data_IF_441750402301
#
_entry.id   IF_441750402301
#
_cell.length_a   1.000
_cell.length_b   1.000
_cell.length_c   1.000
_cell.angle_alpha   90.00
_cell.angle_beta   90.00
_cell.angle_gamma   90.00
#
_symmetry.space_group_name_H-M   'P 1'
#
loop_
_entity.id
_entity.type
_entity.pdbx_description
1 polymer ?
#
# COMPACT_ATOMS: atom_id res chain seq x y z
N UNK A 1 9.90 6.58 9.64
CA UNK A 1 8.48 7.20 10.36
C UNK A 1 7.84 8.11 9.06
N UNK A 2 6.39 7.50 8.75
CA UNK A 2 5.77 8.00 7.70
C UNK A 2 4.36 8.62 7.97
N UNK A 3 3.99 9.39 7.42
CA UNK A 3 2.88 10.35 7.88
C UNK A 3 2.02 10.07 6.81
N UNK A 4 0.78 9.51 7.34
CA UNK A 4 -0.35 8.67 6.31
C UNK A 4 -1.92 9.21 6.77
N UNK A 5 -2.93 9.35 5.93
CA UNK A 5 -3.89 9.76 5.96
C UNK A 5 -4.99 8.80 5.53
N UNK A 6 -6.01 8.85 6.57
CA UNK A 6 -7.26 8.08 6.23
C UNK A 6 -8.23 8.77 6.14
N UNK A 7 -9.19 9.03 5.24
CA UNK A 7 -10.27 9.94 5.18
C UNK A 7 -10.20 11.21 5.55
N UNK A 8 -8.30 11.31 5.01
CA UNK A 8 -8.14 13.11 5.18
C UNK A 8 -7.24 13.20 6.54
N UNK A 9 -7.69 12.43 7.76
CA UNK A 9 -7.20 12.36 8.74
C UNK A 9 -5.71 11.90 8.84
N UNK A 10 -4.62 12.93 8.95
CA UNK A 10 -3.17 12.51 9.52
C UNK A 10 -3.00 12.14 10.42
N UNK A 11 -1.74 11.19 10.47
CA UNK A 11 -1.26 10.41 11.59
C UNK A 11 -0.06 9.93 11.27
N UNK A 12 0.89 9.56 12.20
CA UNK A 12 2.22 8.89 11.89
C UNK A 12 2.02 6.93 11.87
N UNK A 13 2.09 6.77 10.70
CA UNK A 13 2.37 4.91 10.45
C UNK A 13 3.77 4.38 11.47
N UNK A 14 3.30 3.39 11.57
CA UNK A 14 4.31 2.22 12.07
C UNK A 14 4.34 0.93 11.69
N UNK A 15 4.96 0.70 11.46
CA UNK A 15 4.65 -1.06 10.53
C UNK A 15 5.18 -2.06 11.32
N UNK A 16 5.62 -1.82 12.30
CA UNK A 16 6.00 -2.97 13.41
C UNK A 16 4.73 -2.89 14.62
N UNK A 17 3.88 -1.72 14.60
CA UNK A 17 2.60 -1.73 15.34
C UNK A 17 1.22 -2.15 14.59
N UNK A 18 1.53 -2.39 12.80
CA UNK A 18 0.37 -2.39 11.98
C UNK A 18 0.88 -4.20 12.01
N UNK A 19 2.11 -4.63 11.93
CA UNK A 19 2.31 -6.11 12.21
C UNK A 19 1.72 -7.00 13.10
N UNK A 20 2.22 -6.15 14.46
CA UNK A 20 1.50 -7.00 15.81
C UNK A 20 -0.28 -7.30 15.53
N UNK A 21 -1.16 -6.50 14.90
CA UNK A 21 -2.40 -7.21 14.67
C UNK A 21 -2.50 -8.31 13.14
N UNK A 22 -1.99 -8.05 12.47
CA UNK A 22 -1.78 -9.16 11.43
C UNK A 22 -0.96 -9.16 10.45
N UNK A 23 -0.72 -9.54 9.11
CA UNK A 23 -0.59 -9.25 7.46
C UNK A 23 -0.13 -7.53 7.61
N UNK A 24 0.93 -6.78 6.51
CA UNK A 24 0.56 -5.74 6.09
C UNK A 24 0.71 -5.73 4.58
N UNK A 25 -0.34 -5.60 3.94
CA UNK A 25 0.04 -4.90 2.49
C UNK A 25 0.23 -3.72 1.97
N UNK A 26 1.70 -3.79 1.62
CA UNK A 26 2.54 -2.66 0.88
C UNK A 26 2.21 -2.40 -0.31
N UNK A 27 1.49 -1.35 -0.60
CA UNK A 27 1.57 -1.66 -2.05
C UNK A 27 2.48 0.52 -2.09
N UNK A 28 3.33 0.16 -3.23
CA UNK A 28 3.80 1.16 -4.05
C UNK A 28 3.23 1.70 -5.08
N UNK A 29 3.02 3.16 -5.18
CA UNK A 29 2.57 3.57 -6.83
C UNK A 29 3.08 5.09 -7.35
N UNK A 30 3.95 5.00 -8.62
CA UNK A 30 3.94 6.23 -9.03
C UNK A 30 3.56 7.37 -8.36
N UNK A 31 2.15 7.71 -9.02
CA UNK A 31 1.52 8.81 -8.42
C UNK A 31 0.04 9.35 -8.21
N UNK A 32 -0.61 10.03 -7.19
CA UNK A 32 -1.72 10.39 -7.09
C UNK A 32 -2.79 10.45 -7.55
N UNK A 33 -3.95 10.18 -8.09
CA UNK A 33 -4.57 10.62 -9.51
C UNK A 33 -4.11 10.83 -10.54
N UNK A 34 -3.54 9.41 -11.35
CA UNK A 34 -2.81 9.30 -12.12
C UNK A 34 -4.09 8.12 -12.68
N UNK A 35 -4.49 7.85 -13.18
CA UNK A 35 -5.23 7.00 -14.16
C UNK A 35 -4.75 4.82 -13.69
N UNK A 36 -3.67 4.61 -13.70
CA UNK A 36 -3.28 3.26 -12.84
C UNK A 36 -3.35 3.26 -11.55
N UNK A 37 -2.98 4.29 -10.93
CA UNK A 37 -2.93 4.75 -9.36
C UNK A 37 -4.40 4.30 -9.20
N UNK A 38 -5.19 5.51 -9.89
CA UNK A 38 -7.00 5.48 -9.55
C UNK A 38 -7.38 4.09 -9.70
N UNK A 39 -7.24 3.51 -10.49
CA UNK A 39 -8.07 2.34 -10.67
C UNK A 39 -7.18 1.08 -9.52
N UNK A 40 -6.13 1.23 -9.59
CA UNK A 40 -5.21 0.45 -7.96
C UNK A 40 -6.16 0.99 -6.64
N UNK A 41 -6.11 2.17 -6.61
CA UNK A 41 -7.16 2.49 -5.21
C UNK A 41 -8.03 2.12 -5.27
N UNK A 42 -9.07 1.98 -6.16
CA UNK A 42 -10.52 1.42 -6.01
C UNK A 42 -10.29 0.03 -6.27
N UNK A 43 -9.59 -0.95 -6.53
CA UNK A 43 -9.37 -2.29 -6.13
C UNK A 43 -9.15 -2.76 -4.86
N UNK A 44 -8.22 -1.63 -4.50
CA UNK A 44 -7.95 -2.17 -2.52
C UNK A 44 -8.85 -1.88 -1.74
N UNK A 45 -9.55 -0.88 -2.42
CA UNK A 45 -10.98 0.04 -1.85
C UNK A 45 -11.94 -0.96 -1.68
N UNK A 46 -12.01 -1.32 -2.71
CA UNK A 46 -13.43 -2.86 -2.98
C UNK A 46 -13.00 -4.42 -1.85
N UNK A 47 -11.73 -4.55 -1.98
CA UNK A 47 -11.03 -5.62 -1.08
C UNK A 47 -10.68 -5.11 0.52
N UNK A 48 -10.83 -4.02 0.62
CA UNK A 48 -10.18 -3.66 2.20
C UNK A 48 -11.67 -4.58 3.13
N UNK A 49 -12.70 -4.50 3.15
CA UNK A 49 -13.16 -5.79 3.90
C UNK A 49 -13.18 -6.87 3.68
N UNK A 50 -12.64 -7.99 2.78
CA UNK A 50 -12.09 -9.16 2.58
C UNK A 50 -10.74 -8.55 3.47
N UNK A 51 -9.73 -8.41 2.91
CA UNK A 51 -8.21 -8.23 3.87
C UNK A 51 -8.62 -7.66 5.45
N UNK A 52 -9.40 -7.27 5.85
CA UNK A 52 -9.85 -6.71 7.34
C UNK A 52 -10.44 -8.60 8.27
N UNK A 53 -10.88 -9.16 7.37
CA UNK A 53 -11.87 -10.29 7.88
C UNK A 53 -10.60 -11.51 8.06
N UNK A 54 -9.52 -11.16 6.91
CA UNK A 54 -7.88 -12.06 7.51
C UNK A 54 -7.12 -11.02 8.22
N UNK A 55 -7.77 -10.39 8.91
CA UNK A 55 -6.86 -9.50 9.54
C UNK A 55 -5.43 -9.02 9.09
N UNK A 56 -5.42 -8.67 8.15
CA UNK A 56 -4.75 -7.67 7.14
C UNK A 56 -4.96 -6.25 7.05
N UNK A 57 -4.04 -5.07 7.14
CA UNK A 57 -3.74 -4.09 6.79
C UNK A 57 -3.58 -3.89 5.77
N UNK A 58 -4.18 -2.92 5.11
CA UNK A 58 -3.72 -2.52 3.29
C UNK A 58 -3.25 -0.94 3.82
N UNK A 59 -1.96 -0.41 3.10
CA UNK A 59 -1.41 1.13 3.14
C UNK A 59 -0.78 0.93 1.99
N UNK A 60 -1.03 2.26 1.39
CA UNK A 60 -0.25 2.73 -0.40
C UNK A 60 0.51 3.77 -0.35
N UNK A 61 1.67 3.29 -0.70
CA UNK A 61 3.23 4.81 -0.29
C UNK A 61 3.10 5.12 -1.83
N UNK A 62 3.81 6.77 -1.55
CA UNK A 62 4.23 7.66 -2.76
C UNK A 62 5.06 8.64 -2.23
N UNK A 63 5.67 9.19 -3.16
CA UNK A 63 6.12 10.67 -2.80
C UNK A 63 4.93 11.83 -3.22
N UNK A 64 4.00 12.06 -3.43
CA UNK A 64 2.74 12.37 -3.33
C UNK A 64 3.31 13.04 -1.81
N UNK A 65 2.53 14.77 -1.61
CA UNK A 65 2.73 15.30 -0.36
C UNK A 65 1.75 14.75 0.43
N UNK A 66 1.48 14.97 1.62
CA UNK A 66 0.69 14.91 2.49
C UNK A 66 -0.86 15.21 2.13
N UNK A 67 -0.88 16.21 1.55
CA UNK A 67 -1.70 17.49 1.54
C UNK A 67 -2.59 16.60 -0.15
N UNK A 68 -2.39 15.99 -0.98
CA UNK A 68 -2.65 15.88 -2.30
C UNK A 68 -2.93 13.85 -1.62
N UNK A 69 -2.49 13.60 -0.58
CA UNK A 69 -2.65 11.94 -0.34
C UNK A 69 -3.96 12.41 0.58
N UNK A 70 -3.82 13.60 1.38
CA UNK A 70 -5.80 13.64 1.73
C UNK A 70 -6.87 13.67 0.66
N UNK A 71 -6.60 14.20 -0.46
CA UNK A 71 -7.36 14.07 -0.87
C UNK A 71 -8.08 13.18 -1.54
N UNK A 72 -6.53 12.22 -1.93
CA UNK A 72 -6.62 10.82 -2.39
C UNK A 72 -7.04 9.97 -1.68
N UNK A 73 -6.78 9.87 -0.38
CA UNK A 73 -7.00 9.02 0.68
C UNK A 73 -9.17 9.17 0.99
N UNK A 74 -9.30 10.23 0.49
CA UNK A 74 -11.15 10.83 0.60
C UNK A 74 -11.64 10.35 -0.74
N UNK A 75 -11.37 10.27 -1.80
CA UNK A 75 -12.00 10.53 -3.00
C UNK A 75 -11.67 8.82 -3.82
N UNK A 76 -10.27 8.71 -3.77
CA UNK A 76 -10.08 7.54 -4.55
C UNK A 76 -9.94 6.44 -3.88
N UNK A 77 -9.21 6.39 -2.65
CA UNK A 77 -9.47 5.25 -1.50
C UNK A 77 -10.55 5.40 -0.87
N UNK A 78 -11.36 5.86 -0.79
CA UNK A 78 -13.30 5.92 -0.45
C UNK A 78 -12.73 5.79 1.33
N UNK A 79 -11.65 6.72 1.89
CA UNK A 79 -11.41 6.40 3.21
C UNK A 79 -11.43 5.02 3.93
N UNK A 80 -11.13 3.82 2.90
CA UNK A 80 -10.73 2.76 2.76
C UNK A 80 -9.68 1.96 3.86
N UNK A 81 -8.64 3.19 3.17
CA UNK A 81 -7.52 2.37 3.97
C UNK A 81 -6.35 3.55 3.53
N UNK A 82 -5.06 3.42 4.62
CA UNK A 82 -4.28 4.96 4.58
C UNK A 82 -3.48 4.78 3.06
N UNK A 83 -3.06 5.86 3.01
CA UNK A 83 -2.00 6.04 1.79
C UNK A 83 -0.78 6.75 2.58
N UNK A 84 0.02 7.09 2.24
CA UNK A 84 1.27 7.40 3.05
C UNK A 84 2.21 8.02 2.18
N UNK A 85 3.07 9.29 2.52
CA UNK A 85 4.06 9.80 1.65
C UNK A 85 5.43 9.78 2.08
N UNK A 86 6.05 9.52 1.30
CA UNK A 86 7.19 9.17 1.18
C UNK A 86 8.22 10.18 0.58
N UNK A 87 8.11 11.18 0.83
CA UNK A 87 8.95 13.08 0.50
C UNK A 87 10.24 12.34 -0.26
N UNK A 88 11.17 11.92 0.78
CA UNK A 88 12.80 11.84 0.47
C UNK A 88 13.05 10.73 -0.22
N UNK A 89 11.73 9.77 -0.72
CA UNK A 89 11.70 8.09 -1.14
C UNK A 89 12.13 7.22 -0.72
N UNK A 90 12.91 7.26 0.95
CA UNK A 90 13.76 6.98 1.79
C UNK A 90 12.79 5.53 2.06
N UNK A 91 11.94 5.22 2.24
CA UNK A 91 10.90 4.13 2.55
C UNK A 91 11.09 3.41 1.36
N UNK A 92 10.76 3.62 -0.17
CA UNK A 92 10.81 3.58 -1.42
C UNK A 92 12.13 3.02 -1.62
N UNK A 93 13.34 3.65 -1.84
CA UNK A 93 14.49 2.81 -1.87
C UNK A 93 14.77 1.44 -0.89
N UNK A 94 14.30 1.93 0.39
CA UNK A 94 14.69 0.76 1.43
C UNK A 94 14.00 -0.36 0.53
N UNK A 95 12.81 -0.71 0.64
CA UNK A 95 11.93 -1.74 -0.33
C UNK A 95 12.21 -2.01 -2.11
N UNK A 96 12.96 -1.17 -2.49
CA UNK A 96 13.64 -1.26 -4.01
C UNK A 96 13.12 -1.22 -4.89
N UNK A 97 12.15 -0.02 -4.58
CA UNK A 97 10.49 0.08 -5.31
C UNK A 97 10.61 1.75 -6.32
N UNK A 98 11.94 1.72 -6.57
CA UNK A 98 12.19 3.12 -7.23
C UNK A 98 12.03 2.67 -9.23
N UNK A 99 11.04 3.80 -9.78
CA UNK A 99 10.80 3.76 -11.04
C UNK A 99 12.18 3.52 -11.50
N UNK A 100 12.82 2.71 -12.73
CA UNK A 100 14.08 2.55 -13.21
C UNK A 100 13.73 3.79 -14.13
N UNK A 101 12.80 4.02 -15.22
CA UNK A 101 13.31 5.22 -15.96
C UNK A 101 12.74 6.33 -15.75
N UNK A 102 12.08 6.29 -14.41
CA UNK A 102 11.52 7.79 -13.77
C UNK A 102 12.29 7.88 -12.04
N UNK A 103 13.13 7.99 -11.54
CA UNK A 103 13.59 7.68 -10.80
C UNK A 103 12.69 8.64 -9.06
N UNK A 104 12.39 9.47 -9.74
CA UNK A 104 11.52 10.64 -9.04
C UNK A 104 10.31 10.22 -8.33
N UNK A 105 9.65 8.63 -9.09
CA UNK A 105 8.45 8.05 -9.03
C UNK A 105 8.93 7.03 -8.46
N UNK A 106 7.49 5.62 -7.54
CA UNK A 106 7.80 4.69 -7.32
C UNK A 106 7.18 3.48 -8.14
N UNK A 107 8.12 2.45 -8.22
CA UNK A 107 7.29 1.87 -9.54
C UNK A 107 6.23 0.92 -8.50
N UNK A 108 5.21 0.55 -9.60
CA UNK A 108 3.92 0.03 -9.12
C UNK A 108 4.14 -1.56 -8.29
N UNK A 109 4.51 -1.59 -7.25
CA UNK A 109 5.42 -2.83 -6.67
C UNK A 109 4.30 -2.99 -4.95
N UNK A 110 3.86 -4.33 -5.16
CA UNK A 110 3.23 -4.79 -4.25
C UNK A 110 4.03 -6.07 -2.58
N UNK A 111 3.76 -5.85 -1.76
CA UNK A 111 4.49 -6.63 -0.91
C UNK A 111 3.40 -7.26 0.35
N UNK A 112 3.60 -8.27 0.48
CA UNK A 112 2.97 -8.79 2.15
C UNK A 112 3.59 -9.28 3.03
N UNK A 113 3.60 -8.72 3.84
CA UNK A 113 4.73 -8.86 4.79
C UNK A 113 3.95 -9.49 6.28
N UNK A 114 4.36 -10.84 6.89
CA UNK A 114 3.78 -11.31 8.14
C UNK A 114 4.22 -10.62 9.11
N UNK A 115 3.45 -10.64 10.09
CA UNK A 115 3.93 -10.80 11.50
C UNK A 115 5.18 -10.42 12.24
N UNK A 116 5.71 -11.66 11.88
CA UNK A 116 7.20 -11.81 12.19
C UNK A 116 7.92 -11.18 11.08
N UNK A 117 8.18 -10.28 10.15
CA UNK A 117 8.32 -9.60 9.63
C UNK A 117 9.11 -9.72 8.25
N UNK A 118 8.63 -11.10 8.06
CA UNK A 118 8.86 -11.95 6.96
C UNK A 118 7.90 -11.42 5.37
N UNK A 119 8.66 -11.33 4.10
CA UNK A 119 8.20 -10.93 3.16
C UNK A 119 7.34 -12.18 2.32
N UNK A 120 6.17 -12.23 2.44
CA UNK A 120 5.54 -13.66 1.88
C UNK A 120 5.85 -13.33 0.52
N UNK A 121 5.27 -12.34 -0.30
CA UNK A 121 5.02 -12.14 -1.49
C UNK A 121 5.82 -10.62 -2.02
N UNK A 122 6.50 -10.48 -3.45
CA UNK A 122 6.59 -9.27 -3.87
C UNK A 122 6.37 -9.53 -5.34
N UNK A 123 5.75 -8.02 -5.97
CA UNK A 123 5.41 -8.25 -7.75
C UNK A 123 5.12 -7.26 -7.85
N UNK A 124 5.85 -6.69 -8.78
CA UNK A 124 6.26 -5.46 -9.97
C UNK A 124 5.52 -5.29 -10.97
N UNK A 125 4.35 -4.68 -11.07
CA UNK A 125 3.74 -4.41 -12.69
C UNK A 125 3.33 -3.26 -12.59
N UNK A 126 3.04 -2.34 -13.61
CA UNK A 126 3.06 -1.08 -13.96
C UNK A 126 1.00 -1.13 -13.90
N UNK A 127 0.97 -2.03 -14.82
CA UNK A 127 -0.33 -2.68 -14.83
C UNK A 127 -1.21 -3.07 -13.33
N UNK A 128 -2.21 -1.75 -13.72
CA UNK A 128 -2.93 -2.18 -11.12
C UNK A 128 -3.31 -3.55 -11.34
N UNK A 129 -4.18 -4.30 -12.63
CA UNK A 129 -4.59 -5.33 -12.88
C UNK A 129 -4.88 -6.45 -11.53
N UNK A 130 -3.31 -6.79 -11.11
CA UNK A 130 -3.02 -8.31 -10.32
C UNK A 130 -2.65 -7.79 -9.08
N UNK A 131 -2.48 -6.92 -8.68
CA UNK A 131 -2.03 -6.37 -7.58
C UNK A 131 -2.97 -6.89 -6.51
N UNK A 132 -4.12 -6.54 -6.10
CA UNK A 132 -5.00 -7.08 -5.19
C UNK A 132 -5.19 -8.32 -5.08
N UNK A 133 -5.34 -9.19 -6.65
CA UNK A 133 -5.71 -10.76 -6.47
C UNK A 133 -4.38 -11.22 -5.93
N UNK A 134 -3.32 -10.81 -6.30
CA UNK A 134 -2.35 -11.91 -6.17
C UNK A 134 -1.73 -11.57 -4.42
N UNK A 135 -1.87 -10.16 -4.09
CA UNK A 135 -1.72 -9.51 -2.24
C UNK A 135 -2.47 -10.51 -1.68
N UNK A 136 -4.03 -10.49 -1.86
CA UNK A 136 -5.65 -11.19 -1.16
C UNK A 136 -4.95 -12.52 -1.37
N UNK A 137 -4.25 -13.36 -2.31
CA UNK A 137 -3.75 -14.92 -2.33
C UNK A 137 -2.80 -15.00 -1.45
N UNK A 138 -1.52 -14.27 -1.11
CA UNK A 138 -0.91 -14.32 -0.40
C UNK A 138 -1.38 -14.51 1.04
N UNK A 139 -1.91 -13.46 1.61
CA UNK A 139 -2.86 -13.33 2.84
C UNK A 139 -3.45 -14.72 3.16
N UNK A 140 -4.53 -15.49 2.38
CA UNK A 140 -5.41 -16.12 2.41
C UNK A 140 -4.33 -17.59 3.01
N UNK A 141 -3.07 -17.83 2.22
CA UNK A 141 -2.39 -18.42 1.91
C UNK A 141 -1.64 -18.46 3.46
N UNK A 142 -1.32 -17.59 4.01
CA UNK A 142 -0.88 -17.27 5.10
C UNK A 142 -1.83 -17.32 5.98
N UNK A 143 -3.15 -17.24 6.42
CA UNK A 143 -3.97 -17.38 7.08
C UNK A 143 -4.38 -18.34 6.89
N UNK A 144 -4.30 -19.65 6.12
CA UNK A 144 -4.44 -21.13 5.82
C UNK A 144 -3.41 -22.21 6.88
N UNK A 145 -2.31 -21.28 7.05
CA UNK A 145 -1.21 -22.08 7.34
C UNK A 145 -0.98 -21.38 9.26
N UNK A 146 -2.08 -20.77 9.50
CA UNK A 146 -1.54 -20.02 10.99
C UNK A 146 -3.02 -19.60 11.35
#
# INVERSE_FOLDING_TARGET
MLFRSIGGKEFTFKLAEALKKGPVVLYFYPAAFTPGCTIEAHNFADATDDFAKLGATVIGISHDDIATLDKFSTSECRSKFAVAADGDQSITKAYDAVLAKKPEYADRTSYVIAPDGQILMSYTDLKPDQHVALTMKAVQDWKASH
#
